data_IF_575843128363
#
_entry.id   IF_575843128363
#
_cell.length_a   1.000
_cell.length_b   1.000
_cell.length_c   1.000
_cell.angle_alpha   90.00
_cell.angle_beta   90.00
_cell.angle_gamma   90.00
#
_symmetry.space_group_name_H-M   'P 1'
#
loop_
_entity.id
_entity.type
_entity.pdbx_description
1 polymer ?
2 non-polymer ?
3 non-polymer ?
4 non-polymer ?
5 water ?
#
# COMPACT_ATOMS: atom_id res chain seq x y z
N UNK A 2 -15.97 -11.66 -7.74
CA UNK A 2 -15.87 -12.47 -6.55
C UNK A 2 -16.83 -11.99 -5.48
N UNK A 3 -16.94 -12.78 -4.42
CA UNK A 3 -17.80 -12.42 -3.29
C UNK A 3 -17.12 -11.38 -2.41
N UNK A 4 -17.93 -10.52 -1.79
CA UNK A 4 -17.43 -9.71 -0.70
C UNK A 4 -16.88 -10.63 0.38
N UNK A 5 -15.86 -10.15 1.09
CA UNK A 5 -15.16 -10.95 2.08
C UNK A 5 -14.83 -10.12 3.30
N UNK A 6 -14.85 -10.79 4.45
CA UNK A 6 -14.32 -10.24 5.69
C UNK A 6 -13.34 -11.25 6.28
N UNK A 7 -12.96 -11.08 7.54
CA UNK A 7 -12.14 -12.07 8.24
C UNK A 7 -13.04 -12.89 9.15
N UNK A 8 -12.66 -14.15 9.39
CA UNK A 8 -13.50 -15.04 10.19
C UNK A 8 -13.45 -14.71 11.67
N UNK A 9 -12.31 -14.24 12.16
CA UNK A 9 -12.18 -13.87 13.55
C UNK A 9 -11.20 -12.72 13.65
N UNK A 10 -11.13 -12.12 14.83
CA UNK A 10 -10.19 -11.02 15.04
C UNK A 10 -8.77 -11.50 14.84
N UNK A 11 -7.96 -10.66 14.19
CA UNK A 11 -6.55 -10.93 13.96
C UNK A 11 -5.74 -9.75 14.47
N UNK A 12 -4.62 -10.02 15.13
CA UNK A 12 -3.80 -8.95 15.69
C UNK A 12 -2.41 -8.97 15.09
N UNK A 13 -1.83 -7.77 14.96
CA UNK A 13 -0.45 -7.57 14.54
C UNK A 13 0.12 -6.44 15.37
N UNK A 14 1.44 -6.44 15.56
CA UNK A 14 2.05 -5.40 16.36
C UNK A 14 3.54 -5.24 16.03
N UNK A 15 4.07 -4.06 16.29
CA UNK A 15 5.47 -3.81 16.10
C UNK A 15 5.73 -2.33 15.84
N UNK A 16 6.99 -2.04 15.55
CA UNK A 16 7.37 -0.65 15.31
C UNK A 16 6.83 -0.16 13.97
N UNK A 17 6.55 1.14 13.93
CA UNK A 17 6.18 1.81 12.70
C UNK A 17 7.43 2.42 12.06
N UNK A 18 7.48 2.37 10.73
CA UNK A 18 8.70 2.75 10.02
C UNK A 18 9.02 4.24 10.18
N UNK A 19 8.01 5.10 10.21
CA UNK A 19 8.23 6.53 10.25
C UNK A 19 8.23 7.12 11.65
N UNK A 20 7.29 6.68 12.49
CA UNK A 20 7.24 7.20 13.85
C UNK A 20 8.29 6.54 14.74
N UNK A 21 8.72 5.33 14.40
CA UNK A 21 9.57 4.57 15.30
C UNK A 21 8.89 4.07 16.55
N UNK A 22 7.58 4.29 16.69
CA UNK A 22 6.84 3.88 17.87
C UNK A 22 6.27 2.48 17.69
N UNK A 23 6.01 1.82 18.82
CA UNK A 23 5.42 0.49 18.80
C UNK A 23 3.89 0.64 18.77
N UNK A 24 3.24 -0.03 17.83
CA UNK A 24 1.79 0.04 17.73
C UNK A 24 1.20 -1.35 17.59
N UNK A 25 -0.12 -1.42 17.78
CA UNK A 25 -0.85 -2.68 17.69
C UNK A 25 -2.08 -2.48 16.81
N UNK A 26 -2.41 -3.52 16.05
CA UNK A 26 -3.60 -3.58 15.22
C UNK A 26 -4.47 -4.72 15.68
N UNK A 27 -5.78 -4.52 15.60
CA UNK A 27 -6.75 -5.60 15.67
C UNK A 27 -7.66 -5.46 14.47
N UNK A 28 -7.73 -6.50 13.65
CA UNK A 28 -8.61 -6.52 12.47
C UNK A 28 -9.90 -7.24 12.86
N UNK A 29 -11.02 -6.52 12.73
CA UNK A 29 -12.34 -6.98 13.15
C UNK A 29 -13.20 -7.37 11.96
N UNK A 30 -13.90 -8.51 12.04
CA UNK A 30 -14.91 -8.85 11.03
C UNK A 30 -15.99 -7.78 10.95
N UNK A 31 -16.53 -7.58 9.74
CA UNK A 31 -17.63 -6.64 9.53
C UNK A 31 -18.57 -7.20 8.47
N UNK A 32 -19.82 -6.76 8.52
CA UNK A 32 -20.87 -7.22 7.62
C UNK A 32 -20.73 -6.59 6.23
N UNK A 33 -21.46 -7.17 5.27
CA UNK A 33 -21.50 -6.67 3.90
C UNK A 33 -21.85 -5.19 3.88
N UNK A 34 -21.22 -4.45 2.97
CA UNK A 34 -21.47 -3.04 2.81
C UNK A 34 -20.70 -2.13 3.75
N UNK A 35 -19.93 -2.68 4.68
CA UNK A 35 -19.18 -1.84 5.61
C UNK A 35 -18.04 -1.10 4.92
N UNK A 36 -17.34 -1.77 4.02
CA UNK A 36 -16.11 -1.24 3.48
C UNK A 36 -14.94 -1.48 4.40
N UNK A 37 -13.78 -0.99 3.97
CA UNK A 37 -12.56 -1.02 4.78
C UNK A 37 -12.47 0.28 5.55
N UNK A 38 -12.29 0.20 6.85
CA UNK A 38 -12.14 1.41 7.66
C UNK A 38 -11.16 1.13 8.78
N UNK A 39 -10.51 2.19 9.24
CA UNK A 39 -9.68 2.16 10.43
C UNK A 39 -10.50 2.69 11.60
N UNK A 40 -10.05 2.36 12.81
CA UNK A 40 -10.70 2.81 14.03
C UNK A 40 -9.62 3.17 15.04
N UNK A 41 -9.73 4.38 15.58
CA UNK A 41 -8.75 4.87 16.53
C UNK A 41 -9.41 5.85 17.48
N UNK A 42 -9.27 5.61 18.78
CA UNK A 42 -9.79 6.51 19.81
C UNK A 42 -11.25 6.85 19.57
N UNK A 43 -12.04 5.84 19.26
CA UNK A 43 -13.48 6.03 19.08
C UNK A 43 -13.90 6.59 17.74
N UNK A 44 -12.98 6.82 16.81
CA UNK A 44 -13.27 7.46 15.54
C UNK A 44 -13.03 6.46 14.41
N UNK A 45 -13.99 6.35 13.50
CA UNK A 45 -13.83 5.55 12.28
C UNK A 45 -13.27 6.42 11.17
N UNK A 46 -12.22 5.92 10.53
CA UNK A 46 -11.54 6.60 9.42
C UNK A 46 -11.65 5.69 8.20
N UNK A 47 -12.56 5.97 7.27
CA UNK A 47 -12.69 5.11 6.10
C UNK A 47 -11.41 5.12 5.27
N UNK A 48 -11.14 3.97 4.64
CA UNK A 48 -9.96 3.83 3.78
C UNK A 48 -10.32 4.36 2.39
N UNK A 49 -10.49 5.68 2.33
CA UNK A 49 -10.93 6.35 1.12
C UNK A 49 -10.11 7.62 0.93
N UNK A 50 -10.00 8.05 -0.33
CA UNK A 50 -9.09 9.13 -0.67
C UNK A 50 -9.46 10.45 0.01
N UNK A 51 -10.74 10.66 0.32
CA UNK A 51 -11.15 11.89 0.99
C UNK A 51 -10.46 12.06 2.34
N UNK A 52 -9.96 10.98 2.94
CA UNK A 52 -9.35 11.05 4.26
C UNK A 52 -7.84 11.11 4.22
N UNK A 53 -7.25 11.21 3.04
CA UNK A 53 -5.79 11.30 2.93
C UNK A 53 -5.32 12.65 3.48
N UNK A 54 -4.29 12.61 4.34
CA UNK A 54 -3.75 13.81 4.95
C UNK A 54 -2.27 14.02 4.67
N UNK A 55 -1.58 13.04 4.09
CA UNK A 55 -0.14 13.10 3.84
C UNK A 55 0.19 12.06 2.78
N UNK A 56 1.12 12.39 1.89
CA UNK A 56 1.52 11.47 0.82
C UNK A 56 3.01 11.47 0.55
N UNK A 57 3.84 12.04 1.42
CA UNK A 57 5.28 12.09 1.19
C UNK A 57 5.95 11.02 2.05
N UNK A 58 6.43 9.95 1.40
CA UNK A 58 7.09 8.77 1.96
C UNK A 58 6.12 7.76 2.56
N UNK A 59 4.85 8.09 2.71
CA UNK A 59 3.82 7.14 3.10
C UNK A 59 2.48 7.78 2.73
N UNK A 60 1.43 6.98 2.78
CA UNK A 60 0.07 7.47 2.67
C UNK A 60 -0.56 7.41 4.04
N UNK A 61 -1.04 8.55 4.53
CA UNK A 61 -1.61 8.64 5.87
C UNK A 61 -3.04 9.15 5.80
N UNK A 62 -3.88 8.64 6.71
CA UNK A 62 -5.29 9.01 6.76
C UNK A 62 -5.61 9.68 8.08
N UNK A 63 -6.64 10.52 8.08
CA UNK A 63 -7.09 11.12 9.32
C UNK A 63 -8.54 11.52 9.24
N UNK A 64 -9.18 11.56 10.41
CA UNK A 64 -10.52 12.12 10.53
C UNK A 64 -10.71 12.55 11.96
N UNK A 65 -11.30 13.74 12.15
CA UNK A 65 -11.70 14.22 13.48
C UNK A 65 -10.54 14.21 14.46
N UNK A 66 -9.35 14.57 13.97
CA UNK A 66 -8.19 14.67 14.82
C UNK A 66 -7.49 13.37 15.14
N UNK A 67 -7.92 12.25 14.55
CA UNK A 67 -7.27 10.95 14.72
C UNK A 67 -6.59 10.57 13.42
N UNK A 68 -5.29 10.29 13.50
CA UNK A 68 -4.47 10.08 12.31
C UNK A 68 -3.78 8.73 12.39
N UNK A 69 -3.62 8.10 11.22
CA UNK A 69 -2.90 6.84 11.11
C UNK A 69 -1.93 6.93 9.94
N UNK A 70 -0.65 6.75 10.24
CA UNK A 70 0.39 6.79 9.22
C UNK A 70 0.58 5.42 8.58
N UNK A 71 0.95 5.46 7.30
CA UNK A 71 1.47 4.32 6.57
C UNK A 71 0.44 3.23 6.39
N UNK A 72 -0.67 3.57 5.72
CA UNK A 72 -1.74 2.62 5.49
C UNK A 72 -1.53 1.78 4.23
N UNK A 73 -0.56 2.11 3.39
CA UNK A 73 -0.52 1.55 2.04
C UNK A 73 -0.25 0.05 2.02
N UNK A 74 0.54 -0.48 2.96
CA UNK A 74 0.92 -1.89 2.87
C UNK A 74 -0.23 -2.79 3.33
N UNK A 75 -0.87 -2.47 4.44
CA UNK A 75 -2.03 -3.26 4.86
C UNK A 75 -3.15 -3.12 3.83
N UNK A 76 -3.36 -1.93 3.29
CA UNK A 76 -4.41 -1.78 2.27
C UNK A 76 -4.08 -2.59 1.01
N UNK A 77 -2.80 -2.65 0.63
CA UNK A 77 -2.46 -3.43 -0.55
C UNK A 77 -2.78 -4.90 -0.35
N UNK A 78 -2.45 -5.43 0.81
CA UNK A 78 -2.75 -6.83 1.11
C UNK A 78 -4.26 -7.07 1.07
N UNK A 79 -5.04 -6.20 1.69
CA UNK A 79 -6.49 -6.35 1.67
C UNK A 79 -7.04 -6.28 0.25
N UNK A 80 -6.50 -5.38 -0.56
CA UNK A 80 -6.92 -5.26 -1.94
C UNK A 80 -6.63 -6.55 -2.71
N UNK A 81 -5.42 -7.09 -2.55
CA UNK A 81 -5.00 -8.29 -3.26
C UNK A 81 -5.83 -9.51 -2.87
N UNK A 82 -6.22 -9.60 -1.61
CA UNK A 82 -7.05 -10.71 -1.12
C UNK A 82 -8.53 -10.43 -1.30
N UNK A 83 -8.88 -9.25 -1.79
CA UNK A 83 -10.26 -8.82 -1.98
C UNK A 83 -11.07 -8.88 -0.68
N UNK A 84 -10.42 -8.55 0.44
CA UNK A 84 -11.15 -8.32 1.67
C UNK A 84 -11.82 -6.96 1.53
N UNK A 85 -13.14 -6.92 1.67
CA UNK A 85 -13.90 -5.71 1.40
C UNK A 85 -14.55 -5.10 2.62
N UNK A 86 -14.75 -5.85 3.69
CA UNK A 86 -15.45 -5.36 4.87
C UNK A 86 -14.60 -5.73 6.08
N UNK A 87 -13.98 -4.74 6.72
CA UNK A 87 -13.23 -4.97 7.96
C UNK A 87 -13.02 -3.64 8.64
N UNK A 88 -12.79 -3.70 9.94
CA UNK A 88 -12.33 -2.55 10.71
C UNK A 88 -10.92 -2.85 11.22
N UNK A 89 -9.98 -1.96 10.91
CA UNK A 89 -8.61 -2.07 11.41
C UNK A 89 -8.49 -1.12 12.60
N UNK A 90 -8.62 -1.67 13.81
CA UNK A 90 -8.43 -0.88 15.02
C UNK A 90 -6.93 -0.69 15.24
N UNK A 91 -6.53 0.57 15.43
CA UNK A 91 -5.13 0.93 15.59
C UNK A 91 -4.95 1.52 16.98
N UNK A 92 -4.07 0.91 17.76
CA UNK A 92 -3.64 1.45 19.04
C UNK A 92 -2.23 1.97 18.82
N UNK A 93 -2.11 3.27 18.62
CA UNK A 93 -0.87 3.88 18.18
C UNK A 93 -1.14 4.83 17.04
N UNK A 94 -0.07 5.22 16.35
CA UNK A 94 -0.12 6.30 15.37
C UNK A 94 0.24 5.85 13.96
N UNK A 95 0.52 4.57 13.76
CA UNK A 95 1.07 4.10 12.49
C UNK A 95 0.83 2.60 12.42
N UNK A 96 0.67 2.10 11.21
CA UNK A 96 0.60 0.65 10.99
C UNK A 96 1.99 0.05 11.20
N UNK A 97 2.14 -1.05 11.91
CA UNK A 97 3.47 -1.68 12.01
C UNK A 97 4.05 -2.02 10.64
N UNK A 98 5.37 -1.83 10.50
CA UNK A 98 6.05 -2.12 9.25
C UNK A 98 6.41 -3.60 9.12
N UNK A 99 6.54 -4.32 10.23
CA UNK A 99 6.91 -5.74 10.24
C UNK A 99 8.24 -5.89 9.49
N UNK A 100 8.36 -6.80 8.52
CA UNK A 100 9.63 -7.01 7.84
C UNK A 100 9.84 -6.06 6.67
N UNK A 101 8.96 -5.07 6.49
CA UNK A 101 9.04 -4.17 5.37
C UNK A 101 8.20 -4.55 4.17
N UNK A 102 7.60 -5.74 4.18
CA UNK A 102 6.76 -6.25 3.10
C UNK A 102 5.35 -6.55 3.62
N UNK A 103 4.51 -7.03 2.73
CA UNK A 103 3.18 -7.45 3.10
C UNK A 103 3.07 -8.86 3.62
N UNK A 104 4.18 -9.59 3.77
CA UNK A 104 4.11 -11.03 3.91
C UNK A 104 3.33 -11.47 5.14
N UNK A 105 3.67 -10.94 6.31
CA UNK A 105 3.02 -11.40 7.53
C UNK A 105 1.52 -11.11 7.51
N UNK A 106 1.13 -9.93 7.04
CA UNK A 106 -0.30 -9.63 6.88
C UNK A 106 -0.95 -10.61 5.93
N UNK A 107 -0.32 -10.82 4.78
CA UNK A 107 -0.90 -11.66 3.73
C UNK A 107 -1.10 -13.09 4.21
N UNK A 108 -0.09 -13.67 4.83
CA UNK A 108 -0.19 -15.06 5.25
C UNK A 108 -1.26 -15.25 6.31
N UNK A 109 -1.34 -14.32 7.27
CA UNK A 109 -2.33 -14.45 8.34
C UNK A 109 -3.74 -14.20 7.83
N UNK A 110 -3.92 -13.18 7.00
CA UNK A 110 -5.27 -12.86 6.54
C UNK A 110 -5.77 -13.93 5.59
N UNK A 111 -4.91 -14.42 4.70
CA UNK A 111 -5.36 -15.36 3.68
C UNK A 111 -5.91 -16.65 4.28
N UNK A 112 -5.41 -17.05 5.45
CA UNK A 112 -5.92 -18.25 6.13
C UNK A 112 -7.14 -17.97 6.99
N UNK A 113 -7.66 -16.75 6.95
CA UNK A 113 -8.73 -16.33 7.85
C UNK A 113 -9.82 -15.57 7.12
N UNK A 114 -10.08 -15.93 5.87
CA UNK A 114 -11.06 -15.22 5.06
C UNK A 114 -12.43 -15.83 5.28
N UNK A 115 -13.46 -14.98 5.39
CA UNK A 115 -14.84 -15.40 5.44
C UNK A 115 -15.56 -14.82 4.22
N UNK A 116 -16.02 -15.70 3.33
CA UNK A 116 -16.82 -15.26 2.20
C UNK A 116 -18.16 -14.76 2.69
N UNK A 117 -18.69 -13.75 2.01
CA UNK A 117 -19.97 -13.16 2.37
C UNK A 117 -20.97 -13.37 1.23
N UNK A 118 -22.12 -12.71 1.30
CA UNK A 118 -23.29 -13.18 0.57
C UNK A 118 -23.65 -12.36 -0.66
N UNK A 119 -22.93 -11.27 -0.93
CA UNK A 119 -23.11 -10.57 -2.19
C UNK A 119 -21.77 -10.46 -2.90
N UNK A 120 -21.83 -10.10 -4.16
CA UNK A 120 -20.61 -9.96 -4.95
C UNK A 120 -20.02 -8.56 -4.78
N UNK A 121 -18.74 -8.45 -5.11
CA UNK A 121 -18.04 -7.19 -5.07
C UNK A 121 -18.49 -6.32 -6.23
N UNK A 122 -18.77 -5.05 -5.94
CA UNK A 122 -18.95 -4.01 -6.96
C UNK A 122 -17.59 -3.37 -7.17
N UNK A 123 -16.83 -3.86 -8.15
CA UNK A 123 -15.48 -3.36 -8.40
C UNK A 123 -15.53 -1.93 -8.93
N UNK A 124 -14.49 -1.16 -8.61
CA UNK A 124 -14.25 0.08 -9.34
C UNK A 124 -13.60 -0.28 -10.66
N UNK A 125 -14.34 -0.10 -11.75
CA UNK A 125 -13.90 -0.52 -13.07
C UNK A 125 -13.49 0.74 -13.83
N UNK A 126 -12.20 0.87 -14.15
CA UNK A 126 -11.74 1.99 -14.94
C UNK A 126 -12.46 1.99 -16.27
N UNK A 127 -13.08 3.11 -16.62
CA UNK A 127 -14.00 3.17 -17.75
C UNK A 127 -13.36 3.68 -19.04
N UNK A 128 -12.31 4.48 -18.94
CA UNK A 128 -11.66 5.03 -20.13
C UNK A 128 -10.23 5.38 -19.75
N UNK A 129 -9.36 5.60 -20.74
CA UNK A 129 -7.96 5.93 -20.43
C UNK A 129 -7.83 7.26 -19.71
N UNK A 130 -6.78 7.36 -18.90
CA UNK A 130 -6.47 8.56 -18.15
C UNK A 130 -4.96 8.58 -17.92
N UNK A 131 -4.41 9.79 -17.84
CA UNK A 131 -3.00 9.96 -17.49
C UNK A 131 -2.87 11.15 -16.54
N UNK A 132 -2.06 10.96 -15.49
CA UNK A 132 -1.67 12.04 -14.59
C UNK A 132 -0.17 12.16 -14.62
N UNK A 133 0.32 13.39 -14.44
CA UNK A 133 1.74 13.67 -14.56
C UNK A 133 2.18 14.66 -13.49
N UNK A 134 3.46 14.58 -13.13
CA UNK A 134 4.05 15.54 -12.19
C UNK A 134 5.56 15.50 -12.42
N UNK A 135 6.08 16.52 -13.11
CA UNK A 135 7.51 16.74 -13.32
C UNK A 135 8.28 15.47 -13.64
N UNK A 136 8.05 14.91 -14.83
CA UNK A 136 8.76 13.73 -15.27
C UNK A 136 8.13 12.42 -14.85
N UNK A 137 7.30 12.42 -13.81
CA UNK A 137 6.63 11.22 -13.36
C UNK A 137 5.25 11.13 -13.99
N UNK A 138 4.79 9.91 -14.24
CA UNK A 138 3.56 9.73 -14.98
C UNK A 138 2.88 8.45 -14.52
N UNK A 139 1.55 8.45 -14.46
CA UNK A 139 0.78 7.23 -14.30
C UNK A 139 -0.36 7.24 -15.30
N UNK A 140 -0.52 6.13 -16.00
CA UNK A 140 -1.60 5.94 -16.94
C UNK A 140 -2.50 4.80 -16.47
N UNK A 141 -3.78 4.90 -16.74
CA UNK A 141 -4.72 3.81 -16.49
C UNK A 141 -5.63 3.65 -17.71
N UNK A 142 -6.07 2.41 -17.93
CA UNK A 142 -6.96 2.12 -19.04
C UNK A 142 -7.85 0.94 -18.64
N UNK A 143 -8.97 0.73 -19.33
CA UNK A 143 -9.86 -0.36 -18.96
C UNK A 143 -9.20 -1.72 -19.07
N UNK A 144 -9.60 -2.61 -18.16
CA UNK A 144 -9.16 -4.00 -18.16
C UNK A 144 -10.12 -4.79 -17.29
N UNK A 145 -10.41 -6.03 -17.69
CA UNK A 145 -11.24 -6.91 -16.88
C UNK A 145 -10.50 -7.41 -15.65
N UNK A 146 -9.17 -7.32 -15.65
CA UNK A 146 -8.33 -7.78 -14.56
C UNK A 146 -7.46 -6.63 -14.08
N UNK A 147 -7.07 -6.69 -12.81
CA UNK A 147 -6.13 -5.72 -12.28
C UNK A 147 -4.73 -6.05 -12.78
N UNK A 148 -4.12 -5.11 -13.49
CA UNK A 148 -2.76 -5.24 -14.00
C UNK A 148 -2.02 -3.95 -13.67
N UNK A 149 -0.84 -4.07 -13.06
CA UNK A 149 -0.13 -2.89 -12.57
C UNK A 149 1.35 -3.03 -12.89
N UNK A 150 1.88 -2.07 -13.65
CA UNK A 150 3.28 -2.03 -14.02
C UNK A 150 3.92 -0.80 -13.39
N UNK A 151 5.10 -0.98 -12.82
CA UNK A 151 5.92 0.12 -12.35
C UNK A 151 7.26 0.09 -13.04
N UNK A 152 7.69 1.24 -13.55
CA UNK A 152 9.01 1.38 -14.15
C UNK A 152 9.78 2.42 -13.34
N UNK A 153 10.94 2.03 -12.83
CA UNK A 153 11.81 2.91 -12.09
C UNK A 153 13.06 3.26 -12.86
N UNK A 154 13.66 4.38 -12.47
CA UNK A 154 14.91 4.83 -13.06
C UNK A 154 15.76 5.28 -11.89
N UNK A 155 16.61 4.37 -11.41
CA UNK A 155 17.35 4.57 -10.17
C UNK A 155 18.74 5.12 -10.47
N UNK A 156 19.19 6.04 -9.62
CA UNK A 156 20.51 6.65 -9.72
C UNK A 156 21.56 5.88 -8.94
N UNK A 157 21.55 4.55 -9.07
CA UNK A 157 22.57 3.68 -8.49
C UNK A 157 22.71 2.48 -9.40
N UNK A 158 23.31 1.41 -8.88
CA UNK A 158 23.61 0.24 -9.70
C UNK A 158 22.37 -0.40 -10.31
N UNK A 159 21.18 -0.12 -9.77
CA UNK A 159 19.96 -0.73 -10.28
C UNK A 159 19.60 -0.23 -11.67
N UNK A 160 19.91 1.01 -11.98
CA UNK A 160 19.54 1.54 -13.28
C UNK A 160 18.04 1.51 -13.49
N UNK A 161 17.63 1.14 -14.71
CA UNK A 161 16.22 1.06 -15.07
C UNK A 161 15.69 -0.35 -14.86
N UNK A 162 14.52 -0.45 -14.23
CA UNK A 162 13.86 -1.73 -14.00
C UNK A 162 12.36 -1.55 -14.16
N UNK A 163 11.68 -2.60 -14.56
CA UNK A 163 10.22 -2.57 -14.57
C UNK A 163 9.66 -3.93 -14.18
N UNK A 164 8.46 -3.90 -13.62
CA UNK A 164 7.79 -5.10 -13.17
C UNK A 164 6.29 -4.94 -13.30
N UNK A 165 5.61 -6.03 -13.69
CA UNK A 165 4.17 -6.03 -13.88
C UNK A 165 3.52 -7.09 -13.00
N UNK A 166 2.59 -6.67 -12.15
CA UNK A 166 1.68 -7.56 -11.45
C UNK A 166 0.44 -7.82 -12.31
N UNK A 167 0.00 -9.07 -12.34
CA UNK A 167 -1.34 -9.41 -12.82
C UNK A 167 -2.00 -10.30 -11.77
N UNK A 168 -3.34 -10.31 -11.80
CA UNK A 168 -4.10 -11.17 -10.89
C UNK A 168 -3.62 -12.60 -10.96
N UNK A 169 -3.50 -13.23 -9.78
CA UNK A 169 -2.96 -14.55 -9.66
C UNK A 169 -1.50 -14.58 -9.27
N UNK A 170 -0.81 -13.46 -9.39
CA UNK A 170 0.62 -13.36 -9.08
C UNK A 170 0.87 -12.58 -7.79
N UNK A 171 -0.10 -12.60 -6.87
CA UNK A 171 0.03 -11.83 -5.63
C UNK A 171 1.30 -12.20 -4.87
N UNK A 172 1.69 -13.48 -4.92
CA UNK A 172 2.87 -13.94 -4.22
C UNK A 172 4.15 -13.32 -4.76
N UNK A 173 4.11 -12.71 -5.93
CA UNK A 173 5.29 -12.07 -6.50
C UNK A 173 5.54 -10.67 -5.98
N UNK A 174 4.60 -10.05 -5.27
CA UNK A 174 4.81 -8.70 -4.74
C UNK A 174 4.68 -8.59 -3.23
N UNK A 175 4.05 -9.56 -2.55
CA UNK A 175 3.80 -9.41 -1.12
C UNK A 175 5.03 -9.66 -0.26
N UNK A 176 6.14 -10.10 -0.83
CA UNK A 176 7.39 -10.25 -0.10
C UNK A 176 8.39 -9.15 -0.41
N UNK A 177 8.05 -8.22 -1.30
CA UNK A 177 8.99 -7.17 -1.68
C UNK A 177 8.98 -6.07 -0.63
N UNK A 178 10.15 -5.75 -0.08
CA UNK A 178 10.24 -4.82 1.03
C UNK A 178 10.38 -3.37 0.59
N UNK A 179 10.00 -2.47 1.49
CA UNK A 179 10.31 -1.08 1.35
C UNK A 179 11.84 -0.89 1.30
N UNK A 180 12.26 0.24 0.76
CA UNK A 180 13.66 0.46 0.48
C UNK A 180 13.99 1.93 0.66
N UNK A 181 15.29 2.21 0.80
CA UNK A 181 15.79 3.56 0.97
C UNK A 181 17.22 3.61 0.47
N UNK A 182 17.65 4.81 0.09
CA UNK A 182 18.99 5.04 -0.42
C UNK A 182 19.81 5.79 0.61
N UNK A 183 21.07 5.35 0.79
CA UNK A 183 21.86 5.87 1.90
C UNK A 183 22.03 7.37 1.82
N UNK A 184 22.16 7.93 0.62
CA UNK A 184 22.37 9.36 0.48
C UNK A 184 21.10 10.18 0.71
N UNK A 185 19.95 9.53 0.86
CA UNK A 185 18.69 10.22 1.11
C UNK A 185 18.24 10.13 2.55
N UNK A 186 18.81 9.23 3.34
CA UNK A 186 18.25 8.91 4.65
C UNK A 186 18.39 10.09 5.60
N UNK A 187 19.49 10.84 5.52
CA UNK A 187 19.68 11.98 6.43
C UNK A 187 18.55 12.99 6.27
N UNK A 188 18.20 13.33 5.03
CA UNK A 188 17.09 14.25 4.79
C UNK A 188 15.78 13.69 5.30
N UNK A 189 15.52 12.40 5.03
CA UNK A 189 14.26 11.79 5.47
C UNK A 189 14.13 11.90 6.98
N UNK A 190 15.21 11.63 7.72
CA UNK A 190 15.15 11.78 9.16
C UNK A 190 14.99 13.24 9.56
N UNK A 191 15.65 14.16 8.85
CA UNK A 191 15.55 15.57 9.18
C UNK A 191 14.13 16.10 8.99
N UNK A 192 13.36 15.51 8.09
CA UNK A 192 11.99 15.98 7.85
C UNK A 192 10.98 15.21 8.70
N UNK A 193 11.47 14.51 9.73
CA UNK A 193 10.61 13.92 10.73
C UNK A 193 10.14 12.51 10.44
N UNK A 194 10.79 11.80 9.53
CA UNK A 194 10.34 10.50 9.05
C UNK A 194 11.42 9.44 9.29
N UNK A 195 11.11 8.21 8.92
CA UNK A 195 12.08 7.12 8.97
C UNK A 195 12.60 6.74 10.33
N UNK A 196 11.92 7.12 11.42
CA UNK A 196 12.50 6.91 12.75
C UNK A 196 12.60 5.43 13.11
N UNK A 197 11.75 4.59 12.52
CA UNK A 197 11.79 3.17 12.78
C UNK A 197 12.57 2.35 11.77
N UNK A 198 13.17 2.99 10.78
CA UNK A 198 13.86 2.26 9.73
C UNK A 198 15.13 1.61 10.21
N UNK A 199 15.36 0.39 9.74
CA UNK A 199 16.57 -0.34 10.09
C UNK A 199 16.78 -1.42 9.03
N UNK A 200 17.91 -2.10 9.12
CA UNK A 200 18.15 -3.20 8.20
C UNK A 200 17.24 -4.38 8.47
N UNK A 201 16.48 -4.37 9.56
CA UNK A 201 15.52 -5.43 9.81
C UNK A 201 14.20 -5.22 9.09
N UNK A 202 13.92 -4.02 8.59
CA UNK A 202 12.65 -3.75 7.94
C UNK A 202 12.76 -2.97 6.64
N UNK A 203 13.97 -2.63 6.18
CA UNK A 203 14.16 -1.80 5.00
C UNK A 203 15.35 -2.35 4.23
N UNK A 204 15.20 -2.41 2.91
CA UNK A 204 16.32 -2.69 2.01
C UNK A 204 17.05 -1.38 1.81
N UNK A 205 18.28 -1.28 2.31
CA UNK A 205 19.05 -0.05 2.27
C UNK A 205 20.16 -0.19 1.24
N UNK A 206 20.18 0.71 0.28
CA UNK A 206 21.06 0.64 -0.87
C UNK A 206 21.94 1.87 -0.98
N UNK A 207 23.18 1.66 -1.42
CA UNK A 207 24.06 2.74 -1.78
C UNK A 207 24.21 2.86 -3.29
N UNK A 208 25.14 3.72 -3.70
CA UNK A 208 25.40 3.87 -5.13
C UNK A 208 25.84 2.55 -5.75
N UNK A 209 26.65 1.77 -5.03
CA UNK A 209 27.23 0.57 -5.61
C UNK A 209 27.17 -0.62 -4.65
N UNK A 210 26.35 -0.56 -3.60
CA UNK A 210 26.37 -1.60 -2.60
C UNK A 210 24.99 -1.79 -1.97
N UNK A 211 24.84 -2.93 -1.33
CA UNK A 211 23.65 -3.29 -0.57
C UNK A 211 24.06 -3.43 0.88
N UNK A 212 23.38 -2.70 1.78
CA UNK A 212 23.76 -2.73 3.19
C UNK A 212 23.29 -4.00 3.88
N UNK A 213 22.11 -4.50 3.53
CA UNK A 213 21.55 -5.67 4.20
C UNK A 213 22.43 -6.90 3.96
N UNK A 214 22.89 -7.59 5.01
CA UNK A 214 23.71 -8.79 4.78
C UNK A 214 22.99 -9.86 3.97
N UNK A 215 21.67 -9.97 4.11
CA UNK A 215 20.91 -10.97 3.37
C UNK A 215 20.67 -10.59 1.91
N UNK A 216 21.00 -9.37 1.52
CA UNK A 216 20.82 -8.96 0.14
C UNK A 216 19.36 -8.74 -0.25
N UNK A 217 19.16 -8.61 -1.55
CA UNK A 217 17.83 -8.40 -2.13
C UNK A 217 17.08 -9.72 -2.21
N UNK A 218 15.77 -9.66 -1.99
CA UNK A 218 14.93 -10.85 -2.17
C UNK A 218 14.71 -11.16 -3.65
N UNK A 219 14.73 -10.13 -4.49
CA UNK A 219 14.61 -10.22 -5.93
C UNK A 219 15.48 -9.12 -6.50
N UNK A 220 16.05 -9.37 -7.68
CA UNK A 220 16.90 -8.35 -8.30
C UNK A 220 16.15 -7.05 -8.55
N UNK A 221 14.83 -7.15 -8.73
CA UNK A 221 13.97 -5.98 -8.92
C UNK A 221 13.04 -5.75 -7.73
N UNK A 222 13.48 -6.14 -6.54
CA UNK A 222 12.68 -5.91 -5.33
C UNK A 222 12.13 -4.49 -5.23
N UNK A 223 12.88 -3.42 -5.50
CA UNK A 223 12.31 -2.08 -5.34
C UNK A 223 11.10 -1.82 -6.22
N UNK A 224 11.13 -2.22 -7.50
CA UNK A 224 9.97 -1.94 -8.35
C UNK A 224 8.81 -2.86 -8.01
N UNK A 225 9.07 -4.09 -7.56
CA UNK A 225 7.99 -4.91 -7.04
C UNK A 225 7.31 -4.22 -5.86
N UNK A 226 8.11 -3.61 -4.98
CA UNK A 226 7.53 -2.91 -3.84
C UNK A 226 6.72 -1.71 -4.28
N UNK A 227 7.19 -0.96 -5.28
CA UNK A 227 6.43 0.19 -5.77
C UNK A 227 5.10 -0.23 -6.38
N UNK A 228 5.06 -1.39 -7.05
CA UNK A 228 3.78 -1.92 -7.52
C UNK A 228 2.86 -2.22 -6.34
N UNK A 229 3.40 -2.89 -5.32
CA UNK A 229 2.67 -3.19 -4.09
C UNK A 229 2.10 -1.92 -3.46
N UNK A 230 2.91 -0.86 -3.38
CA UNK A 230 2.43 0.42 -2.85
C UNK A 230 1.26 0.95 -3.66
N UNK A 231 1.40 0.95 -4.98
CA UNK A 231 0.36 1.51 -5.84
C UNK A 231 -0.95 0.76 -5.68
N UNK A 232 -0.87 -0.57 -5.53
CA UNK A 232 -2.09 -1.34 -5.32
C UNK A 232 -2.76 -0.95 -4.00
N UNK A 233 -1.97 -0.64 -2.97
CA UNK A 233 -2.56 -0.14 -1.73
C UNK A 233 -3.22 1.21 -1.90
N UNK A 234 -2.53 2.13 -2.58
CA UNK A 234 -3.10 3.46 -2.81
C UNK A 234 -4.36 3.38 -3.68
N UNK A 235 -4.40 2.46 -4.65
CA UNK A 235 -5.59 2.31 -5.48
C UNK A 235 -6.80 1.90 -4.67
N UNK A 236 -6.61 1.20 -3.55
CA UNK A 236 -7.77 0.80 -2.75
C UNK A 236 -8.46 1.99 -2.11
N UNK A 237 -7.84 3.16 -2.11
CA UNK A 237 -8.49 4.38 -1.63
C UNK A 237 -9.65 4.80 -2.53
N UNK A 238 -9.83 4.14 -3.68
CA UNK A 238 -11.06 4.29 -4.44
C UNK A 238 -12.26 3.72 -3.70
N UNK A 239 -12.05 2.88 -2.71
CA UNK A 239 -13.11 2.38 -1.87
C UNK A 239 -13.70 1.05 -2.28
N UNK A 240 -13.24 0.46 -3.37
CA UNK A 240 -13.62 -0.87 -3.82
C UNK A 240 -12.41 -1.48 -4.50
N UNK A 241 -12.31 -2.80 -4.55
CA UNK A 241 -11.26 -3.41 -5.36
C UNK A 241 -11.40 -2.96 -6.81
N UNK A 242 -10.26 -2.88 -7.50
CA UNK A 242 -10.16 -2.15 -8.76
C UNK A 242 -9.88 -3.11 -9.92
N UNK A 243 -10.56 -2.88 -11.05
CA UNK A 243 -10.24 -3.52 -12.32
C UNK A 243 -9.78 -2.44 -13.30
N UNK A 244 -8.54 -2.58 -13.75
CA UNK A 244 -7.96 -1.65 -14.70
C UNK A 244 -6.51 -2.01 -14.91
N UNK A 245 -5.94 -1.45 -15.96
CA UNK A 245 -4.53 -1.68 -16.30
C UNK A 245 -3.78 -0.38 -16.09
N UNK A 246 -2.74 -0.43 -15.25
CA UNK A 246 -2.04 0.76 -14.79
C UNK A 246 -0.56 0.67 -15.16
N UNK A 247 0.02 1.81 -15.49
CA UNK A 247 1.45 1.92 -15.74
C UNK A 247 1.95 3.18 -15.05
N UNK A 248 2.91 3.02 -14.13
CA UNK A 248 3.50 4.13 -13.41
C UNK A 248 4.97 4.24 -13.76
N UNK A 249 5.38 5.41 -14.21
CA UNK A 249 6.78 5.71 -14.46
C UNK A 249 7.23 6.67 -13.36
N UNK A 250 8.03 6.16 -12.42
CA UNK A 250 8.58 6.95 -11.33
C UNK A 250 7.53 7.51 -10.39
N UNK A 251 6.33 6.95 -10.38
CA UNK A 251 5.29 7.46 -9.50
C UNK A 251 5.59 7.17 -8.04
N UNK A 252 4.90 7.92 -7.17
CA UNK A 252 4.94 7.69 -5.75
C UNK A 252 3.59 8.00 -5.14
N UNK A 253 3.50 8.02 -3.82
CA UNK A 253 2.17 8.13 -3.19
C UNK A 253 1.42 9.38 -3.64
N UNK A 254 2.12 10.50 -3.79
CA UNK A 254 1.42 11.74 -4.16
C UNK A 254 0.75 11.60 -5.51
N UNK A 255 1.49 11.06 -6.49
CA UNK A 255 0.92 10.88 -7.82
C UNK A 255 -0.13 9.78 -7.82
N UNK A 256 0.08 8.73 -7.04
CA UNK A 256 -0.91 7.67 -6.93
C UNK A 256 -2.24 8.23 -6.45
N UNK A 257 -2.19 9.07 -5.41
CA UNK A 257 -3.41 9.63 -4.85
C UNK A 257 -4.04 10.63 -5.81
N UNK A 258 -3.21 11.40 -6.53
CA UNK A 258 -3.74 12.28 -7.57
C UNK A 258 -4.54 11.49 -8.60
N UNK A 259 -4.00 10.36 -9.05
CA UNK A 259 -4.72 9.51 -10.00
C UNK A 259 -6.04 9.02 -9.40
N UNK A 260 -5.99 8.53 -8.17
CA UNK A 260 -7.21 8.04 -7.51
C UNK A 260 -8.27 9.14 -7.47
N UNK A 261 -7.86 10.35 -7.10
CA UNK A 261 -8.86 11.43 -6.99
C UNK A 261 -9.43 11.80 -8.35
N UNK A 262 -8.61 11.74 -9.41
CA UNK A 262 -9.11 12.04 -10.75
C UNK A 262 -10.05 10.96 -11.24
N UNK A 263 -9.74 9.69 -10.96
CA UNK A 263 -10.64 8.60 -11.34
C UNK A 263 -11.97 8.71 -10.60
N UNK A 264 -11.91 9.02 -9.30
CA UNK A 264 -13.13 9.14 -8.52
C UNK A 264 -14.00 10.29 -9.03
N UNK A 265 -13.38 11.41 -9.40
CA UNK A 265 -14.14 12.54 -9.92
C UNK A 265 -14.79 12.20 -11.26
N UNK A 266 -14.06 11.51 -12.14
CA UNK A 266 -14.60 11.17 -13.45
C UNK A 266 -15.78 10.21 -13.37
N UNK A 267 -15.79 9.32 -12.37
CA UNK A 267 -16.81 8.29 -12.29
C UNK A 267 -17.79 8.51 -11.13
N UNK A 268 -17.82 9.71 -10.56
CA UNK A 268 -18.70 10.03 -9.45
C UNK A 268 -20.18 9.83 -9.80
#
# INVERSE_FOLDING_TARGET
>A
MGLEKTVKEKLSFEGVGIHTGEYSKLIIHPEKEGTGIRFFKNGVYIPARHEFVVHTNHSTDLGFKGQRIKTVEHILSVLHLLEITNVTIEVIGNEIPILDGSGWEFYEAIRKNILNQNREIDYFVVEEPIIVEDEGRLIKAEPSDTLEVTYEGEFKNFLGRQKFTFVEGNEEEIVLARTFAFDWEIEHIKKVGLGKGGSLKNTLVLGKDKVYNPEGLRYENEPVRHKVFDLIGDLYLLGSPVKGKFYSFRGGHSLNVKLVKELAKKQKLTRLEHHHHHH
#
